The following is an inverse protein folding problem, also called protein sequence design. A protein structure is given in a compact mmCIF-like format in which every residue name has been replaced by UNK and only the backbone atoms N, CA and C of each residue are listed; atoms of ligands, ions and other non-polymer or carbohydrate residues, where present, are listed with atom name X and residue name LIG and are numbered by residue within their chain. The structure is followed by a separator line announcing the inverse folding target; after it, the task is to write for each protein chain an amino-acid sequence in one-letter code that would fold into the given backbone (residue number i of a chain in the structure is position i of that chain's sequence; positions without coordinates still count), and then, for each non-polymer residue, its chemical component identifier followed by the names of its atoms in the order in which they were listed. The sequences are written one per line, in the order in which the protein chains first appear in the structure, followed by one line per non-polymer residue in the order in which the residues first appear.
data_IF_115885892646
#
_entry.id   IF_115885892646
#
_cell.length_a   1.000
_cell.length_b   1.000
_cell.length_c   1.000
_cell.angle_alpha   90.00
_cell.angle_beta   90.00
_cell.angle_gamma   90.00
#
_symmetry.space_group_name_H-M   'P 1'
#
loop_
_entity.id
_entity.type
_entity.pdbx_description
1 polymer ?
#
# COMPACT_ATOMS: atom_id res chain seq x y z
N UNK A 1 24.03 28.50 -12.73
CA UNK A 1 24.33 27.47 -11.89
C UNK A 1 23.52 26.92 -11.05
N UNK A 2 22.82 25.89 -10.92
CA UNK A 2 21.32 26.07 -10.20
C UNK A 2 21.19 25.47 -9.68
N UNK A 3 21.80 25.52 -7.94
CA UNK A 3 21.48 25.08 -7.05
C UNK A 3 20.34 25.38 -6.61
N UNK A 4 19.13 25.20 -7.18
CA UNK A 4 17.84 25.17 -6.70
C UNK A 4 16.32 24.06 -6.62
N UNK A 5 17.26 22.77 -6.95
CA UNK A 5 16.74 21.93 -7.27
C UNK A 5 16.71 20.47 -5.63
N UNK A 6 17.77 20.98 -4.98
CA UNK A 6 17.95 19.76 -3.86
C UNK A 6 16.82 20.22 -2.70
N UNK A 7 15.72 20.58 -2.68
CA UNK A 7 14.82 20.75 -1.64
C UNK A 7 13.19 20.51 -1.98
N UNK A 8 13.02 19.47 -2.92
CA UNK A 8 11.86 18.89 -3.29
C UNK A 8 11.32 17.78 -3.20
N UNK A 9 12.00 17.40 -2.13
CA UNK A 9 12.16 15.77 -1.44
C UNK A 9 11.78 15.68 0.11
N UNK A 10 10.72 16.49 0.31
CA UNK A 10 10.29 15.94 1.22
C UNK A 10 8.75 15.90 0.89
N UNK A 11 8.74 14.91 -0.02
CA UNK A 11 7.82 14.23 -0.90
C UNK A 11 6.79 13.60 0.90
N UNK A 12 5.38 14.13 1.17
CA UNK A 12 5.19 14.01 2.05
C UNK A 12 5.32 12.44 3.47
N UNK A 13 5.58 12.65 4.46
CA UNK A 13 5.67 12.03 5.32
C UNK A 13 4.72 10.91 5.71
N UNK A 14 4.48 9.95 4.95
CA UNK A 14 3.26 8.80 4.99
C UNK A 14 3.98 8.03 6.09
N UNK A 15 3.59 7.49 6.92
CA UNK A 15 3.31 6.49 8.19
C UNK A 15 2.67 5.58 7.80
N UNK A 16 3.74 3.79 7.41
CA UNK A 16 3.09 2.95 7.37
C UNK A 16 2.56 2.15 8.73
N UNK A 17 1.21 2.06 8.42
CA UNK A 17 0.53 1.30 9.53
C UNK A 17 -0.23 -0.36 9.00
N UNK A 18 1.14 -1.20 10.02
CA UNK A 18 0.52 -2.65 9.84
C UNK A 18 -0.63 -2.81 10.27
N UNK A 19 -1.69 -3.73 9.60
CA UNK A 19 -3.04 -4.25 9.88
C UNK A 19 -2.61 -5.25 10.85
N UNK A 20 -3.26 -5.96 11.61
CA UNK A 20 -3.14 -6.63 12.93
C UNK A 20 -3.83 -8.11 11.59
N UNK A 21 -4.49 -8.46 11.21
CA UNK A 21 -4.58 -9.10 9.70
C UNK A 21 -3.62 -9.26 8.71
N UNK A 22 -2.84 -7.89 8.60
CA UNK A 22 -1.54 -8.61 7.60
C UNK A 22 -0.74 -9.19 8.47
N UNK A 23 0.12 -8.96 9.13
CA UNK A 23 0.86 -9.69 10.38
C UNK A 23 0.22 -10.84 10.45
N UNK A 24 -1.08 -11.64 11.13
CA UNK A 24 -1.52 -12.98 10.94
C UNK A 24 -0.96 -13.62 9.44
N UNK A 25 -1.36 -12.54 8.63
CA UNK A 25 -1.48 -13.58 7.50
C UNK A 25 -0.01 -13.84 6.85
N UNK A 26 0.69 -12.54 7.47
CA UNK A 26 2.45 -12.33 7.10
C UNK A 26 3.03 -13.72 7.67
N UNK A 27 2.77 -13.83 8.98
CA UNK A 27 3.33 -15.52 9.76
C UNK A 27 3.32 -16.64 9.51
N UNK A 28 1.75 -16.61 9.00
CA UNK A 28 1.13 -18.49 8.83
C UNK A 28 2.40 -18.36 7.41
N UNK A 29 2.51 -17.31 6.18
CA UNK A 29 3.16 -17.52 5.13
C UNK A 29 4.45 -17.77 5.28
N UNK A 30 5.36 -17.05 6.50
CA UNK A 30 6.88 -17.25 7.31
C UNK A 30 6.78 -18.72 8.00
N UNK A 31 5.91 -19.41 8.72
CA UNK A 31 5.65 -20.50 9.53
C UNK A 31 5.75 -21.17 8.09
N UNK A 32 4.72 -21.97 7.21
CA UNK A 32 4.48 -22.53 6.09
C UNK A 32 6.00 -22.75 5.53
N UNK A 33 6.76 -21.66 4.92
CA UNK A 33 7.86 -21.83 4.72
C UNK A 33 9.06 -22.35 5.37
N UNK A 34 8.84 -21.88 6.54
CA UNK A 34 10.28 -22.41 7.89
C UNK A 34 9.59 -23.80 8.14
N UNK A 35 8.91 -23.81 8.39
CA UNK A 35 8.27 -25.58 8.84
C UNK A 35 7.92 -26.26 8.10
N UNK A 36 7.08 -26.03 7.02
CA UNK A 36 6.05 -26.87 6.30
C UNK A 36 7.18 -27.26 4.92
N UNK A 37 7.93 -26.36 3.95
CA UNK A 37 8.88 -26.34 3.45
C UNK A 37 10.26 -26.27 3.77
N UNK A 38 10.05 -26.95 5.27
CA UNK A 38 11.94 -26.80 5.95
C UNK A 38 12.80 -25.31 5.31
N UNK A 39 12.39 -24.49 4.78
CA UNK A 39 13.23 -23.85 4.67
C UNK A 39 13.44 -22.16 5.37
N UNK A 40 13.75 -21.69 6.30
CA UNK A 40 14.20 -20.77 6.95
C UNK A 40 14.64 -19.81 6.71
N UNK A 41 16.12 -19.76 5.61
CA UNK A 41 16.46 -18.88 4.73
C UNK A 41 15.44 -18.53 3.77
N UNK A 42 14.79 -18.65 3.18
CA UNK A 42 14.20 -18.43 2.13
C UNK A 42 12.64 -17.74 3.00
N UNK A 43 12.56 -18.06 4.38
CA UNK A 43 11.35 -17.59 5.18
C UNK A 43 11.57 -16.11 5.78
N UNK A 44 12.94 -16.17 6.02
CA UNK A 44 13.76 -14.99 6.49
C UNK A 44 14.01 -13.79 4.93
N UNK A 45 14.45 -14.37 3.69
CA UNK A 45 14.27 -13.76 2.86
C UNK A 45 13.36 -13.12 2.32
N UNK A 46 12.19 -13.77 2.25
CA UNK A 46 10.80 -13.06 2.13
C UNK A 46 10.38 -12.43 2.69
N UNK A 47 10.65 -12.36 4.75
CA UNK A 47 10.21 -10.94 5.24
C UNK A 47 11.62 -10.02 4.71
N UNK A 48 12.20 -10.32 4.52
CA UNK A 48 13.02 -8.82 4.38
C UNK A 48 12.87 -8.27 3.06
N UNK A 49 12.42 -9.32 1.90
CA UNK A 49 11.45 -8.88 0.79
C UNK A 49 10.54 -8.15 0.48
N UNK A 50 9.70 -8.44 1.72
CA UNK A 50 8.15 -7.60 1.87
C UNK A 50 8.17 -6.40 2.24
N UNK A 51 9.54 -6.39 3.83
CA UNK A 51 9.85 -4.91 4.32
C UNK A 51 10.27 -3.84 2.81
N UNK A 52 11.09 -4.41 2.01
CA UNK A 52 11.96 -3.26 1.66
C UNK A 52 10.97 -3.05 0.20
N UNK A 53 9.79 -3.74 -0.13
CA UNK A 53 9.03 -3.27 -0.88
C UNK A 53 7.92 -2.27 -0.53
N UNK A 54 7.98 -2.67 0.62
CA UNK A 54 6.46 -1.73 1.90
C UNK A 54 7.87 -0.38 1.96
N UNK A 55 9.02 0.04 1.72
CA UNK A 55 9.66 0.97 2.38
C UNK A 55 9.41 1.57 0.76
N UNK A 56 9.83 0.79 -0.53
CA UNK A 56 9.93 1.52 -1.94
C UNK A 56 8.81 2.30 -1.69
N UNK A 57 7.62 1.65 -1.85
CA UNK A 57 6.06 2.56 -2.18
C UNK A 57 5.94 3.21 -1.11
N UNK A 58 6.41 3.40 0.03
CA UNK A 58 6.25 4.35 1.02
C UNK A 58 6.69 5.83 0.04
N UNK A 59 7.86 5.85 -0.51
CA UNK A 59 8.54 7.24 -1.08
C UNK A 59 7.41 7.42 -1.75
N UNK A 60 6.78 6.73 -2.36
CA UNK A 60 5.17 7.01 -3.75
C UNK A 60 3.87 6.06 -3.57
N UNK A 61 2.94 6.66 -2.46
CA UNK A 61 2.02 5.64 -2.54
C UNK A 61 0.74 5.81 -3.21
N UNK A 62 0.55 6.93 -3.43
CA UNK A 62 -0.35 7.40 -4.83
C UNK A 62 0.17 7.02 -6.04
N UNK A 63 1.20 6.57 -6.39
CA UNK A 63 1.99 6.05 -8.00
C UNK A 63 1.19 4.83 -8.56
N UNK A 64 0.94 4.14 -7.73
CA UNK A 64 0.51 2.57 -7.97
C UNK A 64 -0.82 2.82 -8.48
N UNK A 65 -1.20 2.01 -9.15
CA UNK A 65 -2.83 1.45 -9.79
C UNK A 65 -3.81 1.27 -8.62
N UNK A 66 -4.91 1.82 -8.21
CA UNK A 66 -5.79 1.77 -7.28
C UNK A 66 -6.41 -0.12 -7.43
N UNK A 67 -6.37 -0.28 -5.93
CA UNK A 67 -6.63 -1.90 -6.03
C UNK A 67 -8.91 -1.19 -6.09
N UNK A 68 -9.27 -1.63 -7.48
CA UNK A 68 -10.38 -1.89 -7.65
C UNK A 68 -11.00 -3.18 -7.21
N UNK A 69 -12.10 -3.19 -5.81
CA UNK A 69 -12.02 -4.18 -5.24
C UNK A 69 -13.24 -4.54 -6.14
N UNK A 70 -13.01 -6.32 -6.58
CA UNK A 70 -14.66 -6.93 -7.16
C UNK A 70 -15.59 -7.33 -6.41
N UNK A 71 -16.12 -6.80 -5.57
CA UNK A 71 -17.02 -7.01 -4.82
C UNK A 71 -17.90 -5.74 -5.58
N UNK A 72 -18.80 -5.98 -6.27
CA UNK A 72 -19.97 -5.26 -7.27
C UNK A 72 -21.09 -4.72 -5.64
N UNK A 73 -20.21 -3.43 -5.29
CA UNK A 73 -21.11 -2.73 -4.22
C UNK A 73 -21.45 -2.05 -5.41
N UNK A 74 -22.78 -1.72 -5.31
CA UNK A 74 -23.65 -1.25 -6.13
C UNK A 74 -23.38 -0.27 -5.00
N UNK A 75 -22.27 0.67 -6.01
CA UNK A 75 -22.66 2.65 -5.07
C UNK A 75 -23.87 3.02 -6.10
N UNK A 76 -24.53 3.29 -5.66
CA UNK A 76 -25.78 3.92 -5.86
C UNK A 76 -25.70 5.22 -5.46
N UNK A 77 -24.40 6.08 -6.69
CA UNK A 77 -24.29 7.04 -6.57
C UNK A 77 -25.87 8.04 -7.36
N UNK A 78 -26.37 8.56 -6.22
CA UNK A 78 -28.07 9.23 -6.91
C UNK A 78 -27.50 9.71 -7.61
N UNK A 79 -28.34 10.39 -8.84
CA UNK A 79 -27.90 11.31 -9.89
C UNK A 79 -27.94 12.72 -8.94
N UNK A 80 -28.80 12.97 -7.88
CA UNK A 80 -28.59 13.91 -6.85
C UNK A 80 -27.28 14.23 -6.02
N UNK A 81 -26.38 14.31 -6.24
CA UNK A 81 -25.64 14.19 -5.52
C UNK A 81 -24.37 15.09 -6.79
N UNK A 82 -24.80 14.63 -7.76
CA UNK A 82 -23.97 15.56 -9.03
C UNK A 82 -24.32 17.25 -9.29
N UNK A 83 -25.79 16.97 -8.79
CA UNK A 83 -26.67 18.64 -9.19
C UNK A 83 -25.55 19.50 -8.41
N UNK A 84 -25.82 18.85 -7.21
CA UNK A 84 -25.36 20.30 -6.12
C UNK A 84 -24.20 20.12 -6.05
N UNK A 85 -23.46 19.89 -6.52
CA UNK A 85 -21.89 20.11 -7.09
C UNK A 85 -21.78 20.93 -8.41
N UNK A 86 -22.44 20.80 -9.18
CA UNK A 86 -22.67 21.81 -10.48
C UNK A 86 -23.46 22.61 -9.89
N UNK A 87 -23.82 23.56 -9.31
CA UNK A 87 -24.80 24.41 -8.55
C UNK A 87 -23.68 25.48 -8.37
N UNK A 88 -23.05 25.23 -7.39
CA UNK A 88 -22.01 25.70 -6.52
C UNK A 88 -20.79 26.68 -7.50
N UNK A 89 -20.80 26.37 -8.85
CA UNK A 89 -19.75 26.80 -9.21
C UNK A 89 -20.51 27.97 -10.35
#
# INVERSE_FOLDING_TARGET
MNKSRSALISIANYQIRILPSFEEDLNQIVDYIALTLPNPSAAMKFVENVHKAIEERTNYPLSFQPFLSQKKENIRITSSELETTLFSM
#
